data_IF_284464434758
#
_entry.id   IF_284464434758
#
_cell.length_a   1.000
_cell.length_b   1.000
_cell.length_c   1.000
_cell.angle_alpha   90.00
_cell.angle_beta   90.00
_cell.angle_gamma   90.00
#
_symmetry.space_group_name_H-M   'P 1'
#
loop_
_entity.id
_entity.type
_entity.pdbx_description
1 polymer ?
#
# COMPACT_ATOMS: atom_id res chain seq x y z
N UNK A 1 -69.57 2.04 -19.24
CA UNK A 1 -68.99 3.37 -18.18
C UNK A 1 -68.32 2.81 -17.54
N UNK A 2 -66.95 2.80 -17.86
CA UNK A 2 -65.95 2.27 -16.59
C UNK A 2 -65.52 0.81 -16.49
N UNK A 3 -64.75 0.16 -16.31
CA UNK A 3 -62.84 1.04 -16.09
C UNK A 3 -61.49 -0.16 -16.90
N UNK A 4 -61.28 0.67 -17.61
CA UNK A 4 -59.26 0.55 -17.76
C UNK A 4 -58.70 0.22 -16.58
N UNK A 5 -57.88 -0.38 -16.35
CA UNK A 5 -56.60 -0.30 -16.07
C UNK A 5 -55.91 -1.82 -15.33
N UNK A 6 -54.99 -2.23 -16.35
CA UNK A 6 -54.18 -3.07 -16.35
C UNK A 6 -53.03 -3.10 -16.69
N UNK A 7 -52.32 -1.95 -16.61
CA UNK A 7 -50.90 -1.84 -17.02
C UNK A 7 -50.03 -0.46 -15.97
N UNK A 8 -49.53 -0.75 -15.42
CA UNK A 8 -48.32 -0.88 -14.42
C UNK A 8 -48.02 -1.65 -13.24
N UNK A 9 -46.95 -2.32 -13.93
CA UNK A 9 -46.85 -2.78 -12.77
C UNK A 9 -45.50 -3.84 -13.16
N UNK A 10 -44.86 -3.64 -14.42
CA UNK A 10 -43.22 -3.71 -14.51
C UNK A 10 -42.57 -2.84 -15.60
N UNK A 11 -42.46 -1.71 -15.10
CA UNK A 11 -42.01 -0.34 -15.10
C UNK A 11 -41.43 -0.23 -13.88
N UNK A 12 -41.57 -0.36 -12.48
CA UNK A 12 -40.77 -0.11 -11.26
C UNK A 12 -39.63 -1.30 -11.01
N UNK A 13 -39.75 -2.24 -11.37
CA UNK A 13 -38.64 -3.07 -11.39
C UNK A 13 -37.40 -2.62 -11.91
N UNK A 14 -37.59 -2.16 -13.14
CA UNK A 14 -36.82 -2.03 -14.14
C UNK A 14 -35.47 -0.58 -14.01
N UNK A 15 -35.90 -0.17 -12.88
CA UNK A 15 -35.26 0.98 -12.61
C UNK A 15 -34.47 1.18 -11.02
N UNK A 16 -34.85 -0.21 -10.46
CA UNK A 16 -34.01 -0.42 -8.94
C UNK A 16 -32.74 -1.52 -9.31
N UNK A 17 -32.53 -1.77 -10.29
CA UNK A 17 -31.56 -2.86 -10.43
C UNK A 17 -30.25 -1.77 -11.01
N UNK A 18 -30.09 -0.44 -10.93
CA UNK A 18 -29.10 -0.07 -11.24
C UNK A 18 -27.98 0.47 -10.45
N UNK A 19 -28.00 -0.09 -8.79
CA UNK A 19 -27.38 0.17 -7.84
C UNK A 19 -26.10 -1.24 -7.97
N UNK A 20 -24.74 -0.77 -8.70
CA UNK A 20 -23.93 -1.23 -8.29
C UNK A 20 -23.70 -2.93 -8.52
N UNK A 21 -23.67 -3.23 -9.93
CA UNK A 21 -22.04 -4.10 -10.28
C UNK A 21 -21.19 -3.07 -10.33
N UNK A 22 -20.12 -3.24 -9.52
CA UNK A 22 -18.97 -2.48 -9.96
C UNK A 22 -18.14 -3.64 -10.42
N UNK A 23 -18.30 -2.76 -11.84
CA UNK A 23 -17.42 -3.49 -13.19
C UNK A 23 -15.80 -3.40 -12.29
N UNK A 24 -15.33 -4.78 -12.07
CA UNK A 24 -13.78 -4.46 -11.90
C UNK A 24 -12.77 -3.95 -13.12
N UNK A 25 -13.17 -2.26 -13.29
CA UNK A 25 -12.31 -1.94 -14.28
C UNK A 25 -11.49 -1.17 -14.02
N UNK A 26 -10.50 -1.60 -15.05
CA UNK A 26 -9.26 -0.38 -14.45
C UNK A 26 -10.14 1.44 -14.45
N UNK A 27 -8.89 1.58 -13.91
CA UNK A 27 -9.33 3.19 -13.45
C UNK A 27 -8.16 4.17 -13.79
N UNK A 28 -8.06 5.31 -14.20
CA UNK A 28 -7.09 6.11 -14.65
C UNK A 28 -6.48 6.60 -13.12
N UNK A 29 -5.36 6.90 -13.46
CA UNK A 29 -4.65 7.35 -11.84
C UNK A 29 -4.97 8.73 -11.30
N UNK A 30 -6.36 9.59 -12.26
CA UNK A 30 -6.45 10.45 -11.59
C UNK A 30 -6.70 10.85 -9.89
N UNK A 31 -7.56 9.60 -9.17
CA UNK A 31 -7.50 9.77 -7.71
C UNK A 31 -6.20 9.77 -7.12
N UNK A 32 -5.21 9.37 -7.42
CA UNK A 32 -3.61 9.37 -6.88
C UNK A 32 -2.76 10.42 -7.69
N UNK A 33 -3.28 11.21 -8.62
CA UNK A 33 -2.88 12.01 -9.07
C UNK A 33 -1.92 13.22 -8.65
N UNK A 34 -1.19 13.86 -8.47
CA UNK A 34 -0.09 14.78 -8.07
C UNK A 34 1.66 14.26 -8.01
N UNK A 35 2.31 14.91 -7.40
CA UNK A 35 3.99 14.78 -6.79
C UNK A 35 3.67 14.11 -5.58
N UNK A 36 4.59 12.72 -5.52
CA UNK A 36 4.65 12.55 -3.60
C UNK A 36 6.04 12.09 -3.85
N UNK A 37 6.58 12.35 -2.54
CA UNK A 37 7.99 12.27 -2.05
C UNK A 37 8.34 11.90 -0.90
N UNK A 38 9.47 11.12 -0.70
CA UNK A 38 10.22 11.09 0.73
C UNK A 38 11.26 11.28 0.38
N UNK A 39 12.42 11.07 1.29
CA UNK A 39 13.76 11.54 1.33
C UNK A 39 14.57 11.10 0.45
N UNK A 40 14.48 10.20 -0.39
CA UNK A 40 14.94 9.39 -1.39
C UNK A 40 14.72 9.49 -2.84
N UNK A 41 13.31 9.79 -3.22
CA UNK A 41 12.81 9.93 -4.45
C UNK A 41 11.49 10.44 -4.43
N UNK A 42 11.21 11.16 -5.47
CA UNK A 42 10.09 11.84 -5.98
C UNK A 42 9.06 11.12 -7.06
N UNK A 43 7.94 10.64 -6.88
CA UNK A 43 7.46 9.62 -7.69
C UNK A 43 6.15 10.98 -8.40
N UNK A 44 5.93 11.11 -9.55
CA UNK A 44 4.84 11.97 -10.40
C UNK A 44 4.45 11.20 -10.95
N UNK A 45 2.96 11.18 -10.47
CA UNK A 45 1.55 9.92 -10.74
C UNK A 45 0.72 11.57 -12.07
N UNK A 46 0.78 11.00 -13.20
CA UNK A 46 0.26 11.49 -13.83
C UNK A 46 -1.29 11.30 -14.54
N UNK A 47 -1.92 12.09 -15.41
CA UNK A 47 -3.41 11.45 -15.77
C UNK A 47 -3.45 11.29 -16.77
N UNK A 48 -2.13 10.83 -17.58
CA UNK A 48 -1.55 10.02 -18.72
C UNK A 48 -1.65 8.70 -18.18
N UNK A 49 -1.90 8.11 -17.14
CA UNK A 49 -1.68 6.90 -16.91
C UNK A 49 0.33 6.65 -16.70
N UNK A 50 0.93 7.59 -16.23
CA UNK A 50 2.77 7.49 -16.44
C UNK A 50 2.84 7.56 -15.14
N UNK A 51 3.90 6.81 -15.00
CA UNK A 51 4.66 7.19 -13.58
C UNK A 51 5.87 7.32 -13.60
N UNK A 52 5.97 9.34 -13.24
CA UNK A 52 7.65 9.56 -13.57
C UNK A 52 8.47 9.15 -12.22
N UNK A 53 9.62 8.70 -12.20
CA UNK A 53 10.41 9.05 -11.33
C UNK A 53 11.84 9.53 -11.27
N UNK A 54 11.57 10.07 -10.31
CA UNK A 54 13.12 10.94 -10.07
C UNK A 54 13.66 10.75 -8.58
N UNK A 55 15.03 10.42 -8.55
CA UNK A 55 16.30 10.16 -7.70
C UNK A 55 16.47 11.14 -6.92
N UNK A 56 16.69 11.23 -5.86
CA UNK A 56 17.41 12.26 -4.75
C UNK A 56 18.80 11.57 -4.59
N UNK A 57 19.71 11.68 -6.17
CA UNK A 57 21.11 10.82 -5.71
C UNK A 57 21.84 12.18 -5.05
N UNK A 58 23.19 11.17 -4.79
CA UNK A 58 24.00 12.48 -3.48
C UNK A 58 24.05 12.82 -2.49
N UNK A 59 23.10 12.31 -1.76
CA UNK A 59 22.69 12.99 -0.42
C UNK A 59 21.70 14.40 -0.70
N UNK A 60 20.97 13.64 -1.81
CA UNK A 60 20.18 14.80 -2.51
C UNK A 60 20.43 16.19 -2.75
N UNK A 61 21.73 16.13 -3.24
CA UNK A 61 22.41 16.95 -3.74
C UNK A 61 21.71 17.00 -5.97
N UNK A 62 21.73 16.23 -6.14
CA UNK A 62 20.91 16.09 -7.62
C UNK A 62 19.73 14.91 -7.84
N UNK A 63 18.97 15.58 -8.30
CA UNK A 63 17.93 15.25 -9.05
C UNK A 63 18.04 14.36 -10.36
N UNK A 64 18.37 12.72 -10.67
CA UNK A 64 18.27 12.00 -11.40
C UNK A 64 16.62 11.82 -12.21
N UNK A 65 16.66 12.26 -13.38
CA UNK A 65 15.10 11.68 -13.42
C UNK A 65 15.35 10.55 -14.88
N UNK A 66 15.29 9.27 -13.30
CA UNK A 66 15.28 8.03 -14.07
C UNK A 66 14.30 7.40 -14.98
N UNK A 67 13.39 6.82 -14.97
CA UNK A 67 12.38 6.46 -15.69
C UNK A 67 10.94 6.73 -15.72
N UNK A 68 10.19 6.72 -17.04
CA UNK A 68 8.77 6.76 -16.98
C UNK A 68 8.48 5.73 -17.02
N UNK A 69 7.11 5.36 -16.43
CA UNK A 69 6.38 3.88 -16.80
C UNK A 69 5.01 3.49 -16.68
N UNK A 70 4.37 3.74 -17.82
CA UNK A 70 3.00 3.52 -17.24
C UNK A 70 2.20 2.37 -16.45
N UNK A 71 1.59 2.67 -15.61
CA UNK A 71 0.76 2.36 -14.83
C UNK A 71 -0.95 3.13 -14.68
N UNK A 72 -2.06 1.80 -14.01
CA UNK A 72 -3.08 1.92 -14.07
C UNK A 72 -3.84 1.61 -12.00
N UNK A 73 -4.69 2.03 -12.00
CA UNK A 73 -5.69 1.45 -10.49
C UNK A 73 -6.30 0.49 -10.82
N UNK A 74 -6.67 -0.50 -9.69
CA UNK A 74 -7.23 -1.59 -10.15
C UNK A 74 -7.82 -2.03 -8.78
N UNK A 75 -8.73 -2.62 -8.72
CA UNK A 75 -9.92 -2.81 -7.17
C UNK A 75 -9.42 -3.90 -6.90
N UNK A 76 -8.36 -4.33 -5.71
CA UNK A 76 -8.66 -5.54 -4.98
C UNK A 76 -9.64 -6.20 -4.69
N UNK A 77 -9.56 -7.66 -4.91
CA UNK A 77 -10.62 -8.54 -4.39
C UNK A 77 -11.48 -8.40 -2.54
N UNK A 78 -11.11 -7.36 -2.03
CA UNK A 78 -11.25 -7.07 -0.65
C UNK A 78 -11.30 -5.42 -0.67
N UNK A 79 -11.35 -4.61 -1.18
CA UNK A 79 -11.59 -3.25 -1.49
C UNK A 79 -10.47 -2.66 -1.29
N UNK A 80 -8.76 -3.47 -1.31
CA UNK A 80 -7.67 -2.40 -2.02
C UNK A 80 -7.47 -1.92 -2.91
N UNK A 81 -6.66 -0.93 -2.92
CA UNK A 81 -6.62 -0.31 -3.97
C UNK A 81 -4.98 -0.73 -4.56
N UNK A 82 -4.84 -1.80 -5.79
CA UNK A 82 -3.83 -2.24 -6.50
C UNK A 82 -3.33 -0.82 -7.43
N UNK A 83 -2.18 -0.97 -7.37
CA UNK A 83 -1.61 0.21 -8.38
C UNK A 83 -0.63 -0.89 -9.73
N UNK A 84 -1.22 -1.18 -10.61
CA UNK A 84 -0.52 -1.65 -11.20
C UNK A 84 0.49 -1.61 -12.47
N UNK A 85 1.62 -1.44 -11.95
CA UNK A 85 2.60 -0.97 -13.34
C UNK A 85 3.35 -1.70 -13.95
N UNK A 86 3.41 -1.46 -15.39
CA UNK A 86 4.02 -2.18 -16.55
C UNK A 86 5.89 -1.85 -16.39
N UNK A 87 6.33 -2.76 -16.13
CA UNK A 87 7.61 -2.78 -16.05
C UNK A 87 8.11 -3.27 -17.75
N UNK A 88 9.15 -2.52 -18.13
CA UNK A 88 9.72 -3.05 -19.16
C UNK A 88 10.01 -4.29 -19.97
N UNK A 89 10.67 -5.21 -18.61
CA UNK A 89 11.06 -6.47 -18.51
C UNK A 89 9.90 -7.64 -18.69
N UNK A 90 8.75 -7.19 -18.44
CA UNK A 90 7.51 -7.88 -17.76
C UNK A 90 6.34 -7.46 -19.35
N UNK A 91 5.90 -9.19 -19.27
CA UNK A 91 4.76 -9.26 -19.89
C UNK A 91 3.54 -8.56 -19.53
N UNK A 92 3.38 -9.23 -18.13
CA UNK A 92 2.16 -8.42 -17.41
C UNK A 92 2.21 -7.32 -16.81
N UNK A 93 1.61 -6.22 -16.41
CA UNK A 93 1.54 -5.20 -15.37
C UNK A 93 1.58 -6.11 -13.37
N UNK A 94 2.90 -5.58 -13.20
CA UNK A 94 2.86 -6.24 -11.92
C UNK A 94 1.90 -5.43 -10.61
N UNK A 95 1.36 -5.80 -9.88
CA UNK A 95 0.43 -5.37 -8.93
C UNK A 95 1.73 -4.82 -7.42
N UNK A 96 0.89 -3.58 -7.47
CA UNK A 96 1.27 -3.11 -6.13
C UNK A 96 0.21 -2.43 -5.16
N UNK A 97 -0.20 -3.32 -4.26
CA UNK A 97 -1.42 -3.16 -3.03
C UNK A 97 -0.74 -1.63 -2.58
N UNK A 98 -1.36 -0.77 -2.60
CA UNK A 98 -1.18 0.72 -2.05
C UNK A 98 -2.47 1.21 -0.88
N UNK A 99 -2.36 1.60 0.14
CA UNK A 99 -3.09 2.33 1.17
C UNK A 99 -2.58 3.61 1.08
N UNK A 100 -3.84 4.76 1.22
CA UNK A 100 -3.95 5.96 1.13
C UNK A 100 -4.80 6.86 2.06
N UNK A 101 -3.95 6.90 3.03
CA UNK A 101 -4.80 7.49 4.27
C UNK A 101 -4.06 9.26 4.40
N UNK A 102 -4.53 9.90 4.53
CA UNK A 102 -4.74 11.65 4.75
C UNK A 102 -3.42 12.33 4.46
N UNK A 103 -3.41 11.86 2.45
CA UNK A 103 -2.41 12.25 1.60
C UNK A 103 -1.10 11.94 1.62
N UNK A 104 -0.85 10.54 2.66
CA UNK A 104 -0.10 9.77 2.72
C UNK A 104 -0.32 8.28 1.93
N UNK A 105 0.46 7.61 1.19
CA UNK A 105 0.59 6.32 0.58
C UNK A 105 1.57 5.37 1.28
N UNK A 106 0.78 4.07 1.73
CA UNK A 106 1.24 3.01 2.59
C UNK A 106 1.53 2.08 1.71
N UNK A 107 2.55 1.10 2.04
CA UNK A 107 2.88 0.08 1.16
C UNK A 107 3.00 -1.45 2.73
N UNK A 108 2.67 -1.11 3.53
CA UNK A 108 2.35 -1.71 4.81
C UNK A 108 1.24 -1.42 5.47
N UNK A 109 -0.01 -2.08 5.19
CA UNK A 109 -1.66 -1.42 5.57
C UNK A 109 -2.40 -2.22 5.37
N UNK A 110 -3.33 -2.27 6.28
CA UNK A 110 -4.19 -3.30 6.86
C UNK A 110 -6.04 -2.65 6.23
N UNK A 111 -6.50 -3.34 5.76
CA UNK A 111 -7.98 -3.84 5.69
C UNK A 111 -8.95 -4.07 6.63
N UNK A 112 -10.00 -3.53 6.57
CA UNK A 112 -11.26 -4.07 8.10
C UNK A 112 -12.00 -4.84 7.57
N UNK A 113 -11.87 -5.99 7.68
CA UNK A 113 -13.20 -7.20 7.02
C UNK A 113 -14.77 -7.23 7.89
N UNK A 114 -14.97 -6.71 7.21
CA UNK A 114 -16.53 -6.48 7.44
C UNK A 114 -17.05 -8.24 7.58
N UNK A 115 -16.93 -8.56 8.48
CA UNK A 115 -17.17 -10.21 9.22
C UNK A 115 -18.62 -9.79 9.43
N UNK A 116 -19.65 -10.01 8.40
CA UNK A 116 -20.90 -10.30 8.75
C UNK A 116 -20.93 -10.89 10.30
N UNK A 117 -21.74 -10.28 11.43
CA UNK A 117 -21.98 -10.73 12.32
C UNK A 117 -22.34 -12.56 12.42
N UNK A 118 -21.82 -13.17 12.47
CA UNK A 118 -22.48 -14.56 12.70
C UNK A 118 -23.09 -14.28 13.86
N UNK A 119 -24.52 -14.63 13.90
CA UNK A 119 -25.27 -14.79 14.72
C UNK A 119 -24.72 -14.90 15.84
N UNK A 120 -23.61 -16.01 16.17
CA UNK A 120 -23.12 -16.86 17.05
C UNK A 120 -21.47 -16.49 17.88
N UNK A 121 -20.79 -15.35 17.33
CA UNK A 121 -20.23 -14.45 17.84
C UNK A 121 -20.76 -13.43 19.15
N UNK A 122 -21.39 -13.55 20.32
CA UNK A 122 -21.37 -12.66 21.00
C UNK A 122 -19.85 -11.46 21.49
N UNK A 123 -19.32 -11.11 20.63
CA UNK A 123 -17.94 -10.33 20.51
C UNK A 123 -18.77 -8.49 20.55
N UNK A 124 -19.34 -8.23 21.65
CA UNK A 124 -20.04 -6.87 21.93
C UNK A 124 -18.30 -6.30 22.01
N UNK A 125 -18.61 -5.13 21.11
CA UNK A 125 -17.66 -4.19 21.30
C UNK A 125 -18.36 -3.17 22.64
N UNK A 126 -18.45 -4.11 23.80
CA UNK A 126 -18.91 -3.34 24.97
C UNK A 126 -17.70 -1.12 25.08
N UNK A 127 -16.84 -1.22 24.62
CA UNK A 127 -15.57 -0.04 24.96
C UNK A 127 -15.83 0.42 23.61
N UNK A 128 -16.64 0.20 22.01
CA UNK A 128 -16.07 0.92 21.36
C UNK A 128 -14.57 1.36 20.63
N UNK A 129 -14.23 0.12 20.70
CA UNK A 129 -12.46 -0.03 20.70
C UNK A 129 -11.91 0.33 19.14
N UNK A 130 -11.40 1.49 18.87
CA UNK A 130 -11.34 2.06 17.52
C UNK A 130 -11.14 0.46 16.41
N UNK A 131 -10.33 0.01 16.71
CA UNK A 131 -9.55 -1.37 16.14
C UNK A 131 -10.52 -2.63 16.03
N UNK A 132 -11.30 -3.00 16.89
CA UNK A 132 -11.90 -3.91 17.37
C UNK A 132 -12.20 -4.39 15.97
N UNK A 133 -11.97 -5.95 15.72
CA UNK A 133 -12.24 -6.33 14.73
C UNK A 133 -10.75 -7.44 14.21
N UNK A 134 -11.10 -7.76 12.61
CA UNK A 134 -10.12 -8.29 12.08
C UNK A 134 -9.63 -7.67 10.80
N UNK A 135 -8.59 -7.36 10.96
CA UNK A 135 -7.53 -6.73 10.11
C UNK A 135 -6.68 -7.33 9.57
N UNK A 136 -6.75 -7.39 7.69
CA UNK A 136 -5.56 -8.32 6.86
C UNK A 136 -4.98 -7.41 6.00
N UNK A 137 -3.74 -7.71 6.05
CA UNK A 137 -2.75 -7.01 5.65
C UNK A 137 -2.91 -6.96 4.37
N UNK A 138 -2.89 -5.79 3.77
CA UNK A 138 -3.15 -5.77 2.38
C UNK A 138 -2.00 -5.27 1.45
N UNK A 139 -0.63 -5.38 2.06
CA UNK A 139 0.75 -4.86 1.56
C UNK A 139 1.69 -6.03 1.18
N UNK A 140 1.90 -6.29 0.30
CA UNK A 140 2.90 -7.02 0.16
C UNK A 140 3.94 -6.67 -0.52
N UNK A 141 4.30 -5.59 -1.09
CA UNK A 141 5.87 -5.03 -1.52
C UNK A 141 6.42 -4.00 -1.03
N UNK A 142 7.76 -4.23 -0.85
CA UNK A 142 8.86 -3.41 -0.11
C UNK A 142 8.89 -1.84 -0.41
N UNK A 143 8.48 -1.29 -1.77
CA UNK A 143 8.85 -0.01 -2.03
C UNK A 143 7.70 -0.06 -3.91
N UNK A 144 7.88 1.38 -4.88
CA UNK A 144 7.57 1.52 -5.90
C UNK A 144 8.43 2.18 -6.52
N UNK A 145 9.42 1.09 -7.75
CA UNK A 145 10.52 1.34 -8.06
C UNK A 145 11.08 1.28 -9.44
N UNK A 146 11.81 1.71 -9.55
CA UNK A 146 12.38 1.51 -11.71
C UNK A 146 12.29 0.14 -11.55
N UNK A 147 12.91 -0.62 -10.89
CA UNK A 147 12.96 -1.94 -11.10
C UNK A 147 11.54 -2.73 -9.96
N UNK A 148 11.45 -4.57 -10.04
CA UNK A 148 10.63 -5.05 -10.10
C UNK A 148 10.84 -5.54 -8.78
N UNK A 149 9.83 -4.98 -7.39
CA UNK A 149 9.89 -4.96 -5.85
C UNK A 149 10.37 -6.82 -4.99
N UNK A 150 10.72 -7.29 -4.61
CA UNK A 150 10.99 -8.26 -4.24
C UNK A 150 9.43 -8.31 -3.58
N UNK A 151 8.45 -9.67 -3.35
CA UNK A 151 6.99 -9.59 -2.28
C UNK A 151 8.16 -10.35 -1.11
N UNK A 152 6.65 -9.78 -0.10
CA UNK A 152 7.35 -10.17 1.14
C UNK A 152 6.46 -11.99 1.01
N UNK A 153 7.91 -12.61 1.78
CA UNK A 153 7.02 -14.30 1.83
C UNK A 153 6.16 -14.78 2.97
N UNK A 154 6.31 -13.47 3.67
CA UNK A 154 5.24 -13.81 5.16
C UNK A 154 4.45 -12.28 5.38
N UNK A 155 3.19 -12.43 5.81
CA UNK A 155 2.40 -11.43 6.03
C UNK A 155 2.25 -11.48 7.58
N UNK A 156 1.32 -10.61 8.54
CA UNK A 156 1.13 -10.68 9.70
C UNK A 156 -0.28 -9.87 9.55
N UNK A 157 -1.47 -10.63 10.21
CA UNK A 157 -2.73 -10.18 10.18
C UNK A 157 -2.94 -9.95 11.40
N UNK A 158 -3.74 -8.86 12.13
CA UNK A 158 -4.48 -8.60 13.18
C UNK A 158 -6.25 -9.04 13.77
N UNK A 159 -5.92 -9.60 14.83
CA UNK A 159 -7.16 -9.65 15.23
C UNK A 159 -7.59 -8.56 16.45
N UNK A 160 -8.14 -7.87 16.94
CA UNK A 160 -7.90 -7.17 17.90
C UNK A 160 -9.15 -7.38 18.93
N UNK A 161 -9.17 -7.37 19.74
CA UNK A 161 -10.40 -7.34 21.17
C UNK A 161 -10.37 -6.21 21.44
N UNK A 162 -11.28 -5.92 22.70
CA UNK A 162 -11.26 -5.32 23.79
C UNK A 162 -9.95 -4.44 24.46
N UNK A 163 -9.49 -5.23 24.40
CA UNK A 163 -8.21 -5.23 25.11
C UNK A 163 -6.93 -5.88 24.73
N UNK A 164 -6.99 -7.06 23.84
CA UNK A 164 -5.45 -7.98 23.47
C UNK A 164 -5.88 -7.76 22.05
N UNK A 165 -4.95 -8.37 21.35
CA UNK A 165 -4.42 -8.27 19.92
C UNK A 165 -4.01 -10.21 19.67
N UNK A 166 -4.44 -10.44 18.77
CA UNK A 166 -3.55 -11.90 18.06
C UNK A 166 -3.05 -10.93 16.79
N UNK A 167 -1.75 -11.92 16.56
CA UNK A 167 -1.02 -12.02 15.29
C UNK A 167 -0.96 -13.05 14.57
N UNK A 168 -1.45 -13.04 13.70
CA UNK A 168 -2.04 -14.12 12.59
C UNK A 168 -0.67 -14.07 11.50
N UNK A 169 0.08 -15.12 11.75
CA UNK A 169 1.02 -15.58 10.23
C UNK A 169 0.48 -16.11 9.35
N UNK A 170 0.79 -15.69 8.28
CA UNK A 170 0.49 -15.69 6.48
C UNK A 170 1.46 -16.01 5.64
N UNK A 171 2.16 -17.22 5.16
CA UNK A 171 3.50 -17.37 3.82
C UNK A 171 2.16 -17.73 2.70
N UNK A 172 2.87 -17.36 2.03
CA UNK A 172 3.18 -17.50 0.77
C UNK A 172 2.78 -19.05 0.45
N UNK A 173 1.98 -19.55 -0.56
CA UNK A 173 1.23 -20.60 -0.78
C UNK A 173 1.25 -20.64 -2.50
N UNK A 174 1.59 -21.59 -3.01
CA UNK A 174 1.36 -21.89 -4.35
C UNK A 174 0.22 -22.68 -4.39
N UNK A 175 -1.31 -21.84 -4.61
CA UNK A 175 -2.62 -22.77 -4.49
C UNK A 175 -3.78 -21.48 -5.06
N UNK A 176 -4.51 -22.46 -5.59
CA UNK A 176 -5.66 -21.36 -6.04
C UNK A 176 -6.42 -20.87 -5.30
N UNK A 177 -6.48 -18.72 -5.61
CA UNK A 177 -7.11 -18.76 -4.40
C UNK A 177 -8.64 -18.99 -3.80
N UNK A 178 -8.85 -18.90 -2.90
CA UNK A 178 -10.89 -19.13 -2.43
C UNK A 178 -11.35 -18.62 -1.73
N UNK A 179 -12.77 -18.27 -1.48
CA UNK A 179 -13.09 -17.61 0.16
C UNK A 179 -13.33 -18.97 0.80
N UNK A 180 -11.55 -19.31 1.73
CA UNK A 180 -13.06 -20.14 2.67
C UNK A 180 -12.17 -19.23 4.01
N UNK A 181 -12.59 -19.40 5.36
CA UNK A 181 -12.54 -19.31 6.66
C UNK A 181 -11.73 -20.30 7.57
N UNK A 182 -11.56 -20.21 8.29
CA UNK A 182 -10.75 -21.05 9.42
C UNK A 182 -11.09 -20.44 11.03
N UNK A 183 -11.22 -21.47 11.82
CA UNK A 183 -11.17 -21.08 12.99
C UNK A 183 -9.79 -20.14 13.97
N UNK A 184 -9.33 -19.91 14.38
CA UNK A 184 -8.98 -19.55 15.82
C UNK A 184 -9.26 -19.40 17.41
N UNK A 185 -8.53 -20.58 17.71
CA UNK A 185 -9.15 -20.86 19.45
C UNK A 185 -8.16 -21.02 20.37
N UNK A 186 -8.45 -19.82 21.98
CA UNK A 186 -7.89 -19.49 22.40
C UNK A 186 -7.64 -20.09 23.29
N UNK A 187 -8.46 -21.06 23.70
CA UNK A 187 -9.44 -22.17 25.02
C UNK A 187 -11.00 -20.99 25.15
N UNK A 188 -10.62 -19.80 25.72
CA UNK A 188 -11.93 -19.45 26.35
C UNK A 188 -12.49 -18.02 25.19
N UNK A 189 -11.82 -17.87 23.72
CA UNK A 189 -12.28 -17.17 23.28
C UNK A 189 -12.11 -17.77 21.65
N UNK A 190 -13.17 -17.97 20.58
CA UNK A 190 -12.67 -18.48 19.06
C UNK A 190 -13.54 -16.99 18.38
N UNK A 191 -12.96 -17.27 17.04
CA UNK A 191 -13.31 -16.30 16.02
C UNK A 191 -12.89 -17.03 14.93
N UNK A 192 -13.13 -16.19 13.57
CA UNK A 192 -13.08 -16.84 12.29
C UNK A 192 -12.11 -15.68 11.55
N UNK A 193 -11.19 -16.71 10.73
CA UNK A 193 -10.67 -15.81 10.14
C UNK A 193 -10.41 -16.32 8.38
N UNK A 194 -9.87 -15.14 7.75
CA UNK A 194 -9.79 -16.18 6.08
C UNK A 194 -8.62 -16.92 6.30
N UNK A 195 -8.69 -18.21 5.89
CA UNK A 195 -7.75 -18.86 5.24
C UNK A 195 -6.86 -18.83 4.47
N UNK A 196 -7.55 -17.96 3.42
CA UNK A 196 -6.25 -17.54 2.15
C UNK A 196 -6.42 -16.07 1.97
N UNK A 197 -5.38 -15.73 1.42
CA UNK A 197 -5.19 -13.97 1.61
C UNK A 197 -4.38 -13.88 0.07
N UNK A 198 -5.18 -12.99 -0.99
CA UNK A 198 -4.71 -12.43 -2.07
C UNK A 198 -4.30 -11.56 -1.93
N UNK A 199 -3.04 -10.95 -2.16
CA UNK A 199 -2.63 -9.66 -1.95
C UNK A 199 -2.11 -9.35 -3.74
N UNK A 200 -2.50 -8.07 -4.16
CA UNK A 200 -1.76 -7.89 -5.21
C UNK A 200 -2.01 -9.28 -6.46
N UNK A 201 -1.18 -10.48 -6.51
CA UNK A 201 -0.89 -11.77 -7.44
C UNK A 201 -0.66 -12.82 -6.82
N UNK A 202 -0.31 -12.36 -5.25
CA UNK A 202 0.29 -13.67 -4.60
C UNK A 202 -0.78 -13.83 -3.91
N UNK A 203 -0.76 -15.15 -3.24
CA UNK A 203 -1.50 -15.99 -2.37
C UNK A 203 -0.80 -16.59 -0.95
N UNK A 204 -1.13 -15.91 -0.21
CA UNK A 204 -1.05 -16.49 1.28
C UNK A 204 -1.53 -17.54 2.15
N UNK A 205 -1.53 -18.15 3.37
CA UNK A 205 -1.74 -18.83 3.85
C UNK A 205 -1.82 -18.92 5.20
N UNK A 206 -2.32 -18.81 6.33
CA UNK A 206 -2.25 -19.29 7.76
C UNK A 206 -2.09 -20.64 8.18
N UNK A 207 -2.74 -21.92 7.80
CA UNK A 207 -2.81 -22.96 8.15
C UNK A 207 -1.64 -23.90 6.41
N UNK A 208 -1.27 -25.29 6.98
CA UNK A 208 -0.76 -26.06 6.46
C UNK A 208 -1.55 -27.22 6.00
N UNK A 209 -2.03 -27.45 4.84
CA UNK A 209 -2.85 -28.43 3.55
C UNK A 209 -4.28 -27.97 4.29
N UNK A 210 -5.05 -29.21 4.58
CA UNK A 210 -6.69 -28.85 4.97
C UNK A 210 -6.79 -28.46 6.46
N UNK A 211 -5.95 -27.67 7.24
CA UNK A 211 -6.11 -27.20 8.56
C UNK A 211 -6.76 -26.48 8.39
N UNK A 212 -7.55 -26.65 9.64
CA UNK A 212 -9.31 -25.92 9.76
C UNK A 212 -8.62 -24.89 10.97
N UNK A 213 -8.04 -25.27 11.66
CA UNK A 213 -7.51 -24.36 12.68
C UNK A 213 -6.10 -23.56 12.67
N UNK A 214 -5.91 -22.37 12.79
CA UNK A 214 -4.77 -21.70 13.14
C UNK A 214 -4.12 -22.29 14.22
N UNK A 215 -2.76 -22.08 14.54
CA UNK A 215 -1.83 -23.30 15.16
C UNK A 215 -0.57 -22.54 15.65
N UNK A 216 -0.47 -20.99 15.23
CA UNK A 216 0.74 -20.31 15.29
C UNK A 216 0.17 -18.82 15.17
N UNK A 217 -0.48 -18.68 16.28
CA UNK A 217 -0.83 -16.95 16.66
C UNK A 217 -0.10 -16.56 17.87
N UNK A 218 0.18 -15.09 17.59
CA UNK A 218 0.72 -14.73 19.65
C UNK A 218 -0.46 -13.86 19.58
N UNK A 219 -0.24 -13.70 21.19
CA UNK A 219 -1.38 -13.24 21.83
C UNK A 219 -0.76 -12.07 22.93
N UNK A 220 -1.08 -10.84 22.78
CA UNK A 220 -0.83 -10.19 23.93
C UNK A 220 -2.15 -8.52 24.24
N UNK A 221 -1.61 -8.22 24.76
CA UNK A 221 -2.59 -6.81 25.29
C UNK A 221 -1.82 -5.42 24.25
N UNK A 222 -2.94 -4.67 24.12
CA UNK A 222 -2.91 -3.28 23.25
C UNK A 222 -3.08 -2.19 24.18
N UNK A 223 -2.37 -1.28 23.32
CA UNK A 223 -2.66 0.46 23.74
C UNK A 223 -2.87 1.48 22.72
N UNK A 224 -3.71 1.87 22.63
CA UNK A 224 -3.82 2.95 21.59
C UNK A 224 -3.62 4.49 22.64
N UNK A 225 -2.55 5.22 21.97
CA UNK A 225 -2.71 6.65 22.38
C UNK A 225 -2.48 7.41 21.30
N UNK A 226 -3.88 8.24 21.06
CA UNK A 226 -3.79 9.44 20.19
C UNK A 226 -3.89 8.14 18.58
N UNK A 227 -2.64 9.46 18.14
CA UNK A 227 -2.24 8.92 16.99
C UNK A 227 -0.75 7.21 16.72
N UNK A 228 -0.80 6.77 18.18
CA UNK A 228 0.05 5.50 18.31
C UNK A 228 -0.32 4.72 18.96
N UNK A 229 0.28 3.17 18.14
CA UNK A 229 -0.46 2.01 18.84
C UNK A 229 0.64 1.39 19.63
N UNK A 230 0.73 0.37 20.72
CA UNK A 230 1.34 -0.21 21.70
C UNK A 230 0.83 -1.43 21.61
N UNK A 231 2.11 -2.74 21.61
CA UNK A 231 1.61 -3.89 21.68
C UNK A 231 2.69 -4.40 22.88
N UNK A 232 2.11 -5.48 23.72
CA UNK A 232 2.30 -5.59 24.93
C UNK A 232 2.54 -4.67 26.38
N UNK A 233 2.74 -5.30 27.65
CA UNK A 233 2.91 -4.58 28.57
C UNK A 233 3.26 -3.26 29.19
N UNK A 234 4.93 -3.94 28.73
CA UNK A 234 5.97 -2.83 28.90
C UNK A 234 6.59 -1.80 27.49
N UNK A 235 5.18 -1.47 27.01
CA UNK A 235 5.60 -1.57 25.32
C UNK A 235 6.15 -0.13 25.33
N UNK A 236 7.60 -0.06 25.32
CA UNK A 236 8.71 0.95 25.28
C UNK A 236 8.59 1.41 23.21
N UNK A 237 7.90 0.41 22.63
CA UNK A 237 7.95 0.72 20.94
C UNK A 237 6.49 0.90 20.89
N UNK A 238 6.24 2.16 20.79
CA UNK A 238 5.20 3.29 20.10
C UNK A 238 5.09 3.13 18.63
N UNK A 239 4.33 2.32 17.90
CA UNK A 239 3.95 2.18 16.52
C UNK A 239 3.28 3.95 16.31
N UNK A 240 3.62 4.17 15.05
CA UNK A 240 2.63 5.01 14.30
C UNK A 240 0.95 4.73 14.27
N UNK A 241 -0.01 5.22 14.37
CA UNK A 241 -1.60 4.49 13.50
C UNK A 241 -2.07 5.91 13.15
N UNK A 242 -1.92 5.18 11.66
CA UNK A 242 -3.01 5.61 10.87
C UNK A 242 -4.09 5.23 10.26
N UNK A 243 -5.60 5.80 10.69
CA UNK A 243 -6.41 5.21 10.06
C UNK A 243 -7.37 6.45 9.11
N UNK A 244 -7.75 5.78 8.50
CA UNK A 244 -9.01 6.44 7.19
C UNK A 244 -10.08 6.88 7.82
N UNK A 245 -10.67 7.91 7.11
CA UNK A 245 -11.87 8.61 8.18
C UNK A 245 -13.04 7.97 8.01
N UNK A 246 -13.43 6.43 7.14
CA UNK A 246 -14.22 5.63 7.02
C UNK A 246 -14.03 4.05 7.91
N UNK A 247 -12.58 4.57 8.37
CA UNK A 247 -12.26 3.29 9.14
C UNK A 247 -12.18 1.58 8.53
N UNK A 248 -12.36 1.67 7.35
CA UNK A 248 -11.61 0.58 6.57
C UNK A 248 -10.35 0.67 6.17
N UNK A 249 -9.65 1.49 6.28
CA UNK A 249 -7.76 1.66 6.28
C UNK A 249 -7.17 1.72 7.32
N UNK A 250 -6.32 0.91 7.89
CA UNK A 250 -5.60 1.04 8.93
C UNK A 250 -3.94 0.98 8.37
N UNK A 251 -2.96 1.64 9.12
CA UNK A 251 -1.13 1.33 8.72
C UNK A 251 -0.76 1.70 10.49
N UNK A 252 0.37 0.64 10.58
CA UNK A 252 1.04 0.76 11.66
C UNK A 252 2.58 0.82 11.93
N UNK A 253 2.86 1.78 10.39
CA UNK A 253 4.43 1.85 9.98
C UNK A 253 4.29 3.49 9.87
N UNK A 254 5.38 4.13 9.41
CA UNK A 254 5.69 5.18 8.70
C UNK A 254 5.13 5.48 7.21
N UNK A 255 4.44 6.51 6.83
CA UNK A 255 4.44 6.30 5.19
C UNK A 255 5.32 6.24 4.04
N UNK A 256 5.09 5.39 3.48
CA UNK A 256 6.35 4.82 2.31
C UNK A 256 6.74 6.23 1.41
N UNK A 257 5.59 6.98 0.97
CA UNK A 257 5.70 8.38 0.27
C UNK A 257 4.81 9.65 0.74
N UNK A 258 4.75 10.66 0.95
CA UNK A 258 3.72 11.40 1.16
C UNK A 258 3.50 12.42 0.12
N UNK A 259 2.29 13.09 -0.05
CA UNK A 259 2.02 14.40 -1.18
C UNK A 259 3.10 15.26 -0.68
N UNK A 260 3.83 15.44 -2.08
CA UNK A 260 4.22 16.59 -1.80
C UNK A 260 3.61 18.13 -2.12
N UNK A 261 4.32 19.40 -1.67
CA UNK A 261 3.97 20.60 -1.95
C UNK A 261 4.56 20.93 -3.70
N UNK A 262 5.50 20.50 -3.92
CA UNK A 262 6.13 20.72 -5.81
C UNK A 262 4.80 20.89 -6.20
N UNK A 263 4.62 22.11 -7.33
CA UNK A 263 3.22 22.63 -8.14
C UNK A 263 4.02 22.11 -9.86
N UNK A 264 4.90 22.68 -9.92
CA UNK A 264 6.45 22.16 -11.35
C UNK A 264 6.88 21.40 -10.90
N UNK A 265 6.84 20.29 -11.06
CA UNK A 265 8.11 18.96 -10.97
C UNK A 265 9.50 19.49 -12.04
N UNK A 266 9.54 19.63 -12.89
CA UNK A 266 10.36 19.68 -14.41
C UNK A 266 11.28 21.58 -13.56
N UNK A 267 10.45 22.16 -13.30
CA UNK A 267 11.01 23.75 -12.38
C UNK A 267 12.27 23.39 -11.52
N UNK A 268 11.30 22.48 -10.62
CA UNK A 268 11.87 22.10 -9.19
C UNK A 268 13.34 21.52 -9.67
N UNK A 269 13.35 20.40 -10.56
CA UNK A 269 14.59 19.76 -11.23
C UNK A 269 15.77 20.66 -11.94
N UNK A 270 15.38 21.18 -12.60
CA UNK A 270 16.57 22.42 -13.37
C UNK A 270 16.58 23.46 -12.31
N UNK A 271 15.82 23.96 -10.98
CA UNK A 271 16.00 25.11 -10.05
C UNK A 271 17.73 24.23 -9.56
N UNK A 272 17.24 22.84 -8.84
CA UNK A 272 18.00 22.12 -7.64
C UNK A 272 19.06 21.36 -8.37
N UNK A 273 18.91 21.42 -9.78
CA UNK A 273 20.27 21.05 -10.41
C UNK A 273 21.12 22.26 -11.07
N UNK A 274 20.41 23.61 -11.15
CA UNK A 274 21.45 24.57 -11.16
C UNK A 274 22.46 25.15 -10.69
N UNK A 275 21.88 24.69 -8.95
CA UNK A 275 23.52 24.74 -8.02
C UNK A 275 24.29 23.60 -7.86
N UNK A 276 24.03 22.60 -8.92
CA UNK A 276 25.09 21.45 -8.59
C UNK A 276 25.74 21.32 -9.73
N UNK A 277 27.20 21.33 -9.93
CA UNK A 277 27.84 20.18 -10.46
C UNK A 277 26.88 19.19 -11.49
N UNK A 278 26.80 18.99 -12.30
CA UNK A 278 26.87 17.73 -12.84
C UNK A 278 27.63 16.51 -12.68
N UNK A 279 27.00 15.12 -11.59
CA UNK A 279 27.77 13.78 -11.38
C UNK A 279 28.41 13.59 -13.03
N UNK A 280 29.40 13.13 -12.63
CA UNK A 280 30.44 12.63 -13.65
C UNK A 280 29.82 11.38 -13.69
N UNK A 281 29.19 11.32 -15.61
CA UNK A 281 28.43 10.19 -16.05
C UNK A 281 29.55 8.95 -15.33
N UNK A 282 30.91 9.23 -15.09
CA UNK A 282 31.89 7.41 -15.22
C UNK A 282 32.02 8.20 -13.58
N UNK A 283 32.28 7.38 -12.77
CA UNK A 283 33.17 7.75 -11.35
C UNK A 283 34.59 8.09 -11.60
N UNK A 284 35.24 7.43 -12.49
CA UNK A 284 36.87 7.20 -12.91
C UNK A 284 37.13 8.84 -13.21
N UNK A 285 36.12 9.44 -13.97
CA UNK A 285 36.48 10.39 -14.89
C UNK A 285 37.40 11.73 -13.85
N UNK A 286 36.58 11.20 -12.46
CA UNK A 286 37.45 12.22 -11.29
C UNK A 286 39.10 12.45 -11.45
N UNK A 287 39.22 11.07 -11.93
CA UNK A 287 40.90 11.02 -11.86
C UNK A 287 40.97 11.58 -13.50
N UNK A 288 40.40 12.17 -14.38
CA UNK A 288 40.51 12.95 -15.65
C UNK A 288 40.94 14.14 -15.68
N UNK A 289 40.00 14.75 -14.43
CA UNK A 289 39.90 16.39 -14.29
C UNK A 289 40.99 17.00 -14.13
N UNK A 290 41.87 17.52 -14.34
CA UNK A 290 43.10 18.37 -14.06
C UNK A 290 42.63 18.94 -12.31
N UNK A 291 43.36 18.66 -11.96
CA UNK A 291 43.69 19.64 -10.85
C UNK A 291 44.04 21.03 -10.76
N UNK A 292 43.32 21.96 -10.15
CA UNK A 292 43.61 23.20 -9.93
C UNK A 292 45.01 24.01 -10.13
N UNK A 293 45.87 23.01 -9.57
CA UNK A 293 47.78 22.76 -9.27
C UNK A 293 48.07 22.76 -11.08
N UNK A 294 47.38 21.45 -11.85
CA UNK A 294 48.02 20.86 -13.11
C UNK A 294 47.49 22.62 -14.04
N UNK A 295 46.18 22.67 -13.97
CA UNK A 295 45.77 23.54 -14.85
C UNK A 295 46.77 25.28 -14.75
N UNK A 296 47.14 25.23 -13.32
CA UNK A 296 48.16 26.46 -13.20
C UNK A 296 49.56 26.26 -13.54
N UNK A 297 49.87 24.48 -13.39
CA UNK A 297 51.59 24.98 -14.09
C UNK A 297 51.65 24.85 -15.84
N UNK A 298 50.53 24.06 -15.82
CA UNK A 298 50.12 24.56 -17.84
C UNK A 298 50.33 25.97 -18.39
N UNK A 299 49.43 27.26 -17.61
CA UNK A 299 49.76 28.56 -17.99
C UNK A 299 51.17 28.83 -17.15
N UNK A 300 51.66 28.12 -16.51
CA UNK A 300 52.95 28.71 -16.13
C UNK A 300 53.64 28.25 -17.20
N UNK A 301 54.11 26.61 -17.84
CA UNK A 301 54.34 26.27 -19.17
C UNK A 301 54.15 26.73 -20.39
N UNK A 302 53.66 27.56 -20.69
CA UNK A 302 53.28 28.56 -21.80
C UNK A 302 54.08 29.62 -22.00
N UNK A 303 55.71 29.74 -22.41
CA UNK A 303 56.49 30.90 -22.10
C UNK A 303 57.42 30.39 -23.46
#
# INVERSE_FOLDING_TARGET
MKSTKKLCLCSVIMFLCLTVFSQNGSTDLAPLSGIWENSNRIISIREDNSLQFVLKTFYGFYFDKTAILNAYLDSGENGETILRIKYPSEKKPQAHPIGVINDKLFLDFYCRTNLESSEDTNVYNENNSLLFGYWRCCGNVKGIEVAIPASKEELICYYFTNSEVYFLRYWQADVPYERETVQVNDGDFSFKVDKLLKVGDIVYTCVVGRGLFVRNFEKTTYKINENTVSFGTDSEKKLPLYLSQDGSLVAFSEPYIIRSEITDLESTIAEHNSHTHNPLKNPLDVFKRKTAWEEKLEKMTIK
#
